data_IF_473895325520
#
_entry.id   IF_473895325520
#
_cell.length_a   1.000
_cell.length_b   1.000
_cell.length_c   1.000
_cell.angle_alpha   90.00
_cell.angle_beta   90.00
_cell.angle_gamma   90.00
#
_symmetry.space_group_name_H-M   'P 1'
#
loop_
_entity.id
_entity.type
_entity.pdbx_description
1 polymer ?
#
# COMPACT_ATOMS: atom_id res chain seq x y z
N UNK A 1 4.93 -11.83 0.76
CA UNK A 1 6.54 -11.41 0.93
C UNK A 1 6.56 -10.14 0.91
N UNK A 2 5.94 -9.47 2.16
CA UNK A 2 6.21 -8.06 2.11
C UNK A 2 7.90 -7.77 2.71
N UNK A 3 8.50 -6.74 2.44
CA UNK A 3 9.78 -6.54 2.49
C UNK A 3 10.90 -6.65 1.52
N UNK A 4 10.22 -6.93 0.73
CA UNK A 4 10.95 -7.16 -0.51
C UNK A 4 11.25 -5.67 -1.38
N UNK A 5 12.73 -5.32 -1.87
CA UNK A 5 13.23 -4.13 -2.06
C UNK A 5 12.47 -3.47 -3.30
N UNK A 6 11.84 -3.94 -4.23
CA UNK A 6 10.72 -3.84 -5.41
C UNK A 6 9.08 -3.33 -5.24
N UNK A 7 8.59 -3.54 -3.66
CA UNK A 7 7.34 -3.10 -3.54
C UNK A 7 6.87 -2.10 -2.98
N UNK A 8 7.60 -1.23 -2.55
CA UNK A 8 6.90 0.14 -1.46
C UNK A 8 6.70 1.06 -2.79
N UNK A 9 7.56 1.64 -3.78
CA UNK A 9 7.35 2.53 -4.86
C UNK A 9 6.23 2.31 -5.36
N UNK A 10 5.96 0.97 -5.81
CA UNK A 10 4.36 1.18 -7.26
C UNK A 10 3.22 1.78 -5.87
N UNK A 11 3.22 0.76 -4.50
CA UNK A 11 1.96 1.18 -3.64
C UNK A 11 2.22 2.60 -3.76
N UNK A 12 3.22 3.07 -3.37
CA UNK A 12 3.24 5.02 -2.82
C UNK A 12 2.95 5.87 -4.09
N UNK A 13 3.24 5.12 -4.81
CA UNK A 13 2.57 5.86 -6.71
C UNK A 13 1.40 5.75 -6.47
N UNK A 14 0.69 4.48 -6.07
CA UNK A 14 -0.66 4.13 -6.59
C UNK A 14 -1.65 5.48 -5.49
N UNK A 15 -1.17 5.34 -4.38
CA UNK A 15 -1.75 6.33 -3.45
C UNK A 15 -1.60 7.89 -3.36
N UNK A 16 -0.35 8.25 -4.40
CA UNK A 16 -0.24 9.94 -4.66
C UNK A 16 -1.51 9.81 -5.79
N UNK A 17 -1.92 8.63 -7.05
CA UNK A 17 -2.70 8.93 -7.71
C UNK A 17 -4.05 8.45 -7.30
N UNK A 18 -4.38 7.83 -6.09
CA UNK A 18 -5.62 7.27 -5.83
C UNK A 18 -6.64 8.21 -6.53
N UNK A 19 -6.85 9.48 -6.20
CA UNK A 19 -7.64 10.44 -6.39
C UNK A 19 -8.12 10.56 -7.80
N UNK A 20 -7.03 10.24 -8.83
CA UNK A 20 -7.35 10.37 -10.54
C UNK A 20 -8.55 9.10 -10.41
N UNK A 21 -8.12 7.71 -10.03
CA UNK A 21 -8.40 6.34 -9.97
C UNK A 21 -9.95 6.58 -9.63
N UNK A 22 -10.10 7.38 -8.28
CA UNK A 22 -11.51 7.84 -7.70
C UNK A 22 -12.38 8.62 -8.89
N UNK A 23 -11.95 9.57 -8.86
CA UNK A 23 -12.72 10.03 -10.50
C UNK A 23 -12.66 9.70 -11.72
N UNK A 24 -12.58 8.15 -12.41
CA UNK A 24 -12.52 7.90 -13.24
C UNK A 24 -14.02 6.21 -12.23
N UNK A 25 -14.26 6.27 -11.32
CA UNK A 25 -15.09 5.70 -11.05
C UNK A 25 -14.07 4.10 -10.56
N UNK A 26 -12.74 4.66 -10.35
CA UNK A 26 -12.25 3.55 -10.11
C UNK A 26 -11.87 3.32 -8.89
N UNK A 27 -11.54 1.81 -8.01
CA UNK A 27 -10.64 1.18 -6.83
C UNK A 27 -9.77 1.13 -6.65
N UNK A 28 -8.73 1.06 -6.07
CA UNK A 28 -7.64 0.61 -5.61
C UNK A 28 -7.60 -0.36 -4.37
N UNK A 29 -7.33 -1.66 -4.71
CA UNK A 29 -6.72 -2.64 -4.03
C UNK A 29 -5.48 -3.30 -3.93
N UNK A 30 -4.86 -3.75 -2.96
CA UNK A 30 -3.48 -4.14 -2.27
C UNK A 30 -3.86 -5.27 -2.17
N UNK A 31 -3.06 -6.60 -3.22
CA UNK A 31 -3.52 -8.25 -2.17
C UNK A 31 -2.12 -8.96 -1.51
N UNK A 32 -1.91 -8.93 -1.32
CA UNK A 32 -1.14 -10.04 -0.84
C UNK A 32 -1.69 -11.46 -0.38
N UNK A 33 -0.02 -12.11 0.15
CA UNK A 33 -0.64 -13.53 1.09
C UNK A 33 0.19 -13.02 3.02
N UNK A 34 0.35 -11.90 2.72
CA UNK A 34 0.60 -11.47 4.21
C UNK A 34 -0.32 -11.06 5.01
N UNK A 35 -0.78 -11.46 6.19
CA UNK A 35 -1.45 -11.86 7.47
C UNK A 35 -1.40 -9.47 7.41
N UNK A 36 -3.00 -9.93 8.06
CA UNK A 36 -3.33 -8.48 8.55
C UNK A 36 -2.88 -7.65 9.24
N UNK A 37 -1.77 -8.58 10.47
CA UNK A 37 -1.30 -8.10 11.20
C UNK A 37 0.39 -7.35 10.68
N UNK A 38 0.94 -7.53 9.26
CA UNK A 38 1.86 -7.79 8.55
C UNK A 38 1.38 -6.13 7.74
N UNK A 39 0.57 -6.40 7.26
CA UNK A 39 0.04 -5.21 6.65
C UNK A 39 -0.42 -3.53 7.49
N UNK A 40 -0.90 -3.85 9.11
CA UNK A 40 -1.13 -2.94 9.88
C UNK A 40 0.26 -2.43 10.31
N UNK A 41 1.86 -3.19 10.36
CA UNK A 41 2.47 -2.89 10.65
C UNK A 41 3.85 -2.12 9.60
N UNK A 42 3.19 -2.28 8.77
CA UNK A 42 3.77 -2.04 7.25
C UNK A 42 3.28 -0.73 7.05
N UNK A 43 1.98 -0.11 7.36
CA UNK A 43 1.39 1.15 7.26
C UNK A 43 2.09 2.06 8.48
N UNK A 44 2.34 1.29 9.72
CA UNK A 44 3.23 2.46 10.51
C UNK A 44 4.17 2.37 9.90
N UNK A 45 4.92 1.58 8.99
CA UNK A 45 6.25 2.31 9.40
C UNK A 45 6.57 3.58 8.60
N UNK A 46 7.11 4.19 8.69
CA UNK A 46 7.69 5.35 7.72
C UNK A 46 8.10 5.08 6.64
N UNK A 47 8.06 5.47 5.44
CA UNK A 47 8.76 5.36 3.90
C UNK A 47 10.33 5.35 4.21
N UNK A 48 10.72 5.81 4.83
CA UNK A 48 12.23 6.15 4.91
C UNK A 48 12.98 5.03 5.70
N UNK A 49 12.24 4.16 6.40
CA UNK A 49 12.39 3.37 6.96
C UNK A 49 12.46 1.73 6.31
N UNK A 50 11.62 1.94 5.13
CA UNK A 50 10.82 0.64 3.75
C UNK A 50 9.65 0.65 4.22
N UNK A 51 8.55 1.38 4.96
CA UNK A 51 7.13 0.99 5.04
C UNK A 51 6.70 1.62 3.92
N UNK A 52 5.37 1.31 3.68
CA UNK A 52 4.54 2.11 2.81
C UNK A 52 3.80 3.15 3.26
N UNK A 53 3.83 3.79 4.95
CA UNK A 53 2.73 4.93 5.44
C UNK A 53 1.70 4.92 5.11
N UNK A 54 0.64 5.67 5.66
CA UNK A 54 -0.82 5.53 5.77
C UNK A 54 -1.62 5.71 4.29
N UNK A 55 -1.32 4.76 3.27
CA UNK A 55 -2.61 4.61 2.25
C UNK A 55 -3.50 4.33 2.44
N UNK A 56 -4.25 5.04 1.38
CA UNK A 56 -5.60 5.55 1.31
C UNK A 56 -6.89 4.16 0.70
N UNK A 57 -5.79 3.19 0.65
CA UNK A 57 -6.65 1.96 -0.14
C UNK A 57 -6.56 0.85 0.73
N UNK A 58 -7.52 -0.39 0.72
CA UNK A 58 -8.02 -1.58 1.00
C UNK A 58 -6.24 -2.38 0.95
N UNK A 59 -5.80 -2.97 1.61
CA UNK A 59 -4.87 -3.87 1.51
C UNK A 59 -5.89 -5.31 1.82
N UNK A 60 -5.74 -6.32 1.19
CA UNK A 60 -6.02 -7.62 1.53
C UNK A 60 -5.39 -9.15 1.75
N UNK A 61 -5.49 -9.86 2.43
CA UNK A 61 -4.75 -11.18 2.64
C UNK A 61 -5.50 -11.97 2.03
#
# INVERSE_FOLDING_TARGET
>A
MDFTFVCPSELIAFDHRYEEFQKRGVEVVGVSFDSEFVHNAWRKTPVDKGGIGEVKYAMVC
#
